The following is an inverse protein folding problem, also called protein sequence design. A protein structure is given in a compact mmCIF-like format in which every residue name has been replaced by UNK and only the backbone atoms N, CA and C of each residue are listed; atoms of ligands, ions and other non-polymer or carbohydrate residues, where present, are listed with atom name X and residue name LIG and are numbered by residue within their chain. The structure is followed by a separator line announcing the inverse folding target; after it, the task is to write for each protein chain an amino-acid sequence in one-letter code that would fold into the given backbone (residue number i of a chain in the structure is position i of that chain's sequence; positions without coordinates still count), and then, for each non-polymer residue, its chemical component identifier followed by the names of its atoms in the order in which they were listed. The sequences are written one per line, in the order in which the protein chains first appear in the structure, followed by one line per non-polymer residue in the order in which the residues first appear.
data_IF_134456790101
#
_entry.id   IF_134456790101
#
_cell.length_a   1.000
_cell.length_b   1.000
_cell.length_c   1.000
_cell.angle_alpha   90.00
_cell.angle_beta   90.00
_cell.angle_gamma   90.00
#
_symmetry.space_group_name_H-M   'P 1'
#
loop_
_entity.id
_entity.type
_entity.pdbx_description
1 polymer ?
#
# COMPACT_ATOMS: atom_id res chain seq x y z
N UNK A 1 -12.35 5.35 41.78
CA UNK A 1 -12.95 3.74 41.50
C UNK A 1 -12.18 4.08 39.90
N UNK A 2 -11.05 3.57 39.44
CA UNK A 2 -10.81 3.68 38.57
C UNK A 2 -11.18 2.83 37.58
N UNK A 3 -12.44 3.16 36.74
CA UNK A 3 -13.44 2.02 35.68
C UNK A 3 -12.44 1.84 34.41
N UNK A 4 -12.06 0.37 34.48
CA UNK A 4 -11.10 -0.28 33.99
C UNK A 4 -12.20 -0.13 32.18
N UNK A 5 -11.65 0.48 30.90
CA UNK A 5 -12.70 0.58 29.56
C UNK A 5 -12.69 -0.94 29.50
N UNK A 6 -14.09 -0.83 28.63
CA UNK A 6 -14.53 -2.59 28.46
C UNK A 6 -14.37 -2.44 27.11
N UNK A 7 -13.37 -2.36 26.27
CA UNK A 7 -13.13 -2.15 25.49
C UNK A 7 -11.11 -3.26 25.27
N UNK A 8 -11.10 -4.11 24.43
CA UNK A 8 -9.58 -4.70 24.45
C UNK A 8 -8.29 -3.10 23.76
N UNK A 9 -7.67 -2.84 24.67
CA UNK A 9 -6.60 -2.53 24.59
C UNK A 9 -5.88 -2.67 23.55
N UNK A 10 -5.78 -3.74 22.75
CA UNK A 10 -4.97 -3.95 21.63
C UNK A 10 -6.42 -4.82 20.47
N UNK A 11 -6.30 -3.95 19.17
CA UNK A 11 -7.19 -4.53 18.26
C UNK A 11 -7.46 -5.97 17.50
N UNK A 12 -8.43 -6.49 18.15
CA UNK A 12 -8.52 -7.64 17.12
C UNK A 12 -9.00 -7.91 16.07
N UNK A 13 -8.07 -8.45 15.57
CA UNK A 13 -8.85 -8.57 13.41
C UNK A 13 -10.05 -9.54 13.72
N UNK A 14 -11.16 -9.03 13.93
CA UNK A 14 -12.41 -10.29 13.97
C UNK A 14 -12.21 -11.03 12.58
N UNK A 15 -12.45 -11.91 12.08
CA UNK A 15 -12.33 -13.12 10.58
C UNK A 15 -13.33 -13.20 10.56
N UNK A 16 -14.19 -12.43 9.74
CA UNK A 16 -15.80 -12.46 9.64
C UNK A 16 -15.80 -13.84 8.67
N UNK A 17 -17.00 -14.47 8.97
CA UNK A 17 -16.96 -15.32 8.17
C UNK A 17 -18.73 -15.07 7.44
N UNK A 18 -18.86 -15.07 6.06
CA UNK A 18 -19.64 -15.20 5.05
C UNK A 18 -20.87 -15.80 5.66
N UNK A 19 -22.59 -15.12 5.75
CA UNK A 19 -23.62 -15.92 6.13
C UNK A 19 -23.70 -16.78 5.26
N UNK A 20 -24.37 -18.12 5.45
CA UNK A 20 -25.11 -19.11 4.38
C UNK A 20 -26.03 -18.13 3.68
N UNK A 21 -25.48 -18.02 2.44
CA UNK A 21 -26.35 -17.24 1.30
C UNK A 21 -26.03 -16.26 1.16
N UNK A 22 -24.94 -15.70 1.75
CA UNK A 22 -24.02 -14.06 0.73
C UNK A 22 -23.48 -14.39 -0.21
N UNK A 23 -23.68 -13.30 -0.84
CA UNK A 23 -22.50 -13.50 -2.37
C UNK A 23 -21.88 -12.81 -2.25
N UNK A 24 -20.54 -12.34 -2.74
CA UNK A 24 -19.81 -11.62 -2.80
C UNK A 24 -20.07 -10.44 -3.50
N UNK A 25 -19.45 -9.75 -3.25
CA UNK A 25 -19.86 -7.78 -4.52
C UNK A 25 -20.03 -8.92 -5.71
N UNK A 26 -20.75 -7.61 -6.16
CA UNK A 26 -20.62 -7.72 -8.39
C UNK A 26 -20.02 -7.65 -8.85
N UNK A 27 -19.14 -8.73 -9.37
CA UNK A 27 -18.07 -9.07 -10.02
C UNK A 27 -17.06 -9.26 -9.23
N UNK A 28 -17.09 -9.65 -7.72
CA UNK A 28 -16.06 -10.40 -7.05
C UNK A 28 -16.47 -11.98 -6.85
N UNK A 29 -15.43 -12.95 -6.04
CA UNK A 29 -15.76 -13.82 -5.86
C UNK A 29 -15.13 -14.27 -4.54
N UNK A 30 -15.74 -15.26 -4.41
CA UNK A 30 -15.46 -15.46 -2.49
C UNK A 30 -13.60 -15.91 -2.63
N UNK A 31 -12.99 -16.19 -4.03
CA UNK A 31 -11.63 -16.38 -4.43
C UNK A 31 -10.65 -15.09 -4.03
N UNK A 32 -11.71 -14.41 -4.15
CA UNK A 32 -10.64 -12.95 -4.04
C UNK A 32 -10.73 -12.34 -2.46
N UNK A 33 -11.46 -13.04 -1.84
CA UNK A 33 -11.52 -12.86 0.14
C UNK A 33 -9.86 -13.69 0.37
N UNK A 34 -9.61 -12.94 0.69
CA UNK A 34 -7.63 -13.99 1.48
C UNK A 34 -8.19 -14.51 2.73
N UNK A 35 -9.63 -14.19 3.26
CA UNK A 35 -10.22 -14.96 4.48
C UNK A 35 -11.21 -16.42 4.28
N UNK A 36 -11.44 -16.36 3.36
CA UNK A 36 -12.89 -17.12 3.36
C UNK A 36 -12.40 -18.60 2.43
N UNK A 37 -11.10 -18.68 1.85
CA UNK A 37 -10.94 -20.05 1.15
C UNK A 37 -10.74 -21.23 2.36
N UNK A 38 -10.65 -21.15 3.02
CA UNK A 38 -10.60 -22.18 4.67
C UNK A 38 -12.08 -22.55 4.69
N UNK A 39 -12.63 -22.31 3.90
CA UNK A 39 -14.62 -22.50 4.43
C UNK A 39 -15.11 -23.23 3.40
N UNK A 40 -14.15 -23.71 1.85
CA UNK A 40 -15.16 -24.63 0.85
C UNK A 40 -15.33 -25.34 1.16
N UNK A 41 -16.31 -25.97 1.00
CA UNK A 41 -16.84 -27.65 1.41
C UNK A 41 -15.93 -27.93 0.08
N UNK A 42 -14.99 -29.09 -0.10
CA UNK A 42 -14.15 -29.57 -0.70
C UNK A 42 -12.55 -29.14 -0.68
N UNK A 43 -11.67 -28.34 -0.07
CA UNK A 43 -10.69 -28.27 0.29
C UNK A 43 -10.25 -29.20 1.64
N UNK A 44 -9.17 -30.07 0.80
CA UNK A 44 -8.64 -31.33 2.10
C UNK A 44 -8.21 -30.70 2.97
N UNK A 45 -8.60 -30.75 4.60
CA UNK A 45 -7.77 -30.89 5.43
C UNK A 45 -6.54 -31.47 5.40
N UNK A 46 -5.44 -30.92 4.77
CA UNK A 46 -3.85 -31.76 4.70
C UNK A 46 -3.17 -31.33 6.23
N UNK A 47 -3.85 -31.57 6.78
CA UNK A 47 -2.56 -31.80 8.51
C UNK A 47 -1.81 -32.74 8.08
N UNK A 48 -0.46 -32.31 7.41
CA UNK A 48 0.36 -33.21 7.31
C UNK A 48 1.61 -33.36 7.22
N UNK A 49 2.65 -33.45 8.22
CA UNK A 49 3.89 -32.43 8.36
C UNK A 49 5.05 -33.40 6.96
N UNK A 50 5.60 -32.85 6.73
CA UNK A 50 7.19 -32.96 6.75
C UNK A 50 8.16 -32.04 6.06
N UNK A 51 9.26 -32.10 6.72
CA UNK A 51 10.21 -30.76 6.22
C UNK A 51 10.43 -30.59 5.05
N UNK A 52 10.88 -29.62 4.66
CA UNK A 52 11.80 -28.67 4.11
C UNK A 52 12.11 -27.81 4.45
N UNK A 53 13.55 -27.41 4.58
CA UNK A 53 14.35 -26.32 4.65
C UNK A 53 13.80 -24.74 4.18
N UNK A 54 13.71 -23.92 4.85
CA UNK A 54 14.62 -22.50 3.83
C UNK A 54 13.37 -21.51 3.57
N UNK A 55 12.59 -20.42 3.88
CA UNK A 55 13.31 -18.75 3.64
C UNK A 55 12.39 -18.04 3.52
N UNK A 56 12.33 -17.26 4.65
CA UNK A 56 12.00 -16.10 4.34
C UNK A 56 10.60 -15.45 3.91
N UNK A 57 9.57 -14.75 4.93
CA UNK A 57 8.64 -14.35 4.44
C UNK A 57 8.76 -12.89 4.75
N UNK A 58 10.37 -12.68 4.34
CA UNK A 58 10.53 -11.29 4.18
C UNK A 58 10.50 -10.72 2.95
N UNK A 59 10.59 -9.61 2.28
CA UNK A 59 10.42 -8.80 0.93
C UNK A 59 11.67 -9.93 0.08
N UNK A 60 10.47 -10.73 -1.01
CA UNK A 60 11.26 -11.68 -1.38
C UNK A 60 12.59 -11.79 -1.91
N UNK A 61 13.19 -12.59 -1.43
CA UNK A 61 14.50 -13.42 -1.35
C UNK A 61 14.78 -14.26 -3.18
N UNK A 62 14.51 -13.61 -4.37
CA UNK A 62 14.21 -14.32 -5.43
C UNK A 62 16.04 -15.81 -5.72
N UNK A 63 15.53 -16.28 -5.35
CA UNK A 63 16.11 -18.04 -5.49
C UNK A 63 16.62 -17.95 -7.15
N UNK A 64 17.97 -17.23 -7.20
CA UNK A 64 17.94 -17.44 -8.93
C UNK A 64 18.39 -18.76 -9.18
N UNK A 65 17.56 -18.51 -10.56
CA UNK A 65 17.50 -19.30 -11.33
C UNK A 65 18.50 -20.31 -11.96
N UNK A 66 18.73 -21.24 -11.06
CA UNK A 66 19.94 -22.01 -11.24
C UNK A 66 20.52 -22.38 -12.84
N UNK A 67 21.39 -21.32 -13.31
CA UNK A 67 22.22 -21.61 -14.75
C UNK A 67 22.33 -23.13 -15.09
N UNK A 68 22.05 -24.12 -15.97
CA UNK A 68 21.79 -25.04 -16.42
C UNK A 68 23.76 -24.84 -17.24
N UNK A 69 24.87 -25.10 -15.93
CA UNK A 69 26.04 -25.64 -16.34
C UNK A 69 26.18 -26.78 -17.76
N UNK A 70 26.16 -25.85 -19.03
CA UNK A 70 26.06 -26.90 -20.04
C UNK A 70 27.85 -27.78 -20.26
N UNK A 71 27.30 -28.90 -19.78
CA UNK A 71 28.64 -29.76 -19.44
C UNK A 71 28.47 -29.96 -21.35
N UNK A 72 29.26 -29.26 -21.80
CA UNK A 72 29.83 -29.84 -23.01
C UNK A 72 30.99 -30.40 -23.19
N UNK A 73 30.90 -32.00 -23.04
CA UNK A 73 32.25 -32.58 -22.98
C UNK A 73 32.33 -32.71 -24.25
N UNK A 74 33.60 -32.76 -24.50
CA UNK A 74 34.59 -33.46 -25.99
C UNK A 74 33.75 -32.14 -27.18
N UNK A 75 35.35 -32.01 -28.06
CA UNK A 75 35.13 -32.27 -29.84
C UNK A 75 35.80 -30.69 -30.14
N UNK A 76 36.48 -30.89 -30.63
CA UNK A 76 37.52 -29.87 -31.37
C UNK A 76 36.79 -29.45 -33.00
N UNK A 77 36.40 -27.95 -32.91
CA UNK A 77 36.75 -27.48 -34.04
C UNK A 77 36.43 -26.61 -34.44
N UNK A 78 37.59 -25.61 -35.49
CA UNK A 78 37.70 -24.38 -35.33
C UNK A 78 36.50 -23.54 -35.89
N UNK A 79 35.99 -22.42 -35.37
CA UNK A 79 34.70 -21.95 -36.65
C UNK A 79 34.69 -20.21 -35.77
N UNK A 80 35.31 -19.61 -36.12
CA UNK A 80 35.15 -18.24 -36.00
C UNK A 80 33.94 -17.65 -36.22
N UNK A 81 33.56 -16.79 -34.76
CA UNK A 81 32.82 -15.56 -34.68
C UNK A 81 33.17 -14.47 -34.39
N UNK A 82 33.00 -13.28 -34.73
CA UNK A 82 34.02 -12.38 -34.94
C UNK A 82 33.60 -11.34 -33.44
N UNK A 83 34.46 -11.24 -32.77
CA UNK A 83 34.03 -10.15 -31.23
C UNK A 83 33.88 -9.05 -31.89
N UNK A 84 32.49 -8.73 -31.30
CA UNK A 84 31.79 -7.40 -31.77
C UNK A 84 32.85 -6.40 -30.39
N UNK A 85 33.00 -5.62 -31.52
CA UNK A 85 34.60 -4.44 -30.76
C UNK A 85 33.13 -3.39 -29.31
N UNK A 86 33.26 -2.63 -28.73
CA UNK A 86 33.04 -1.61 -27.74
C UNK A 86 32.88 -0.64 -28.28
N UNK A 87 30.75 -0.60 -28.80
CA UNK A 87 30.49 0.42 -29.31
C UNK A 87 30.68 1.71 -28.32
N UNK A 88 30.75 3.09 -28.95
CA UNK A 88 31.19 4.25 -27.51
C UNK A 88 29.88 4.40 -27.48
N UNK A 89 29.97 5.28 -25.44
CA UNK A 89 29.10 5.50 -24.51
C UNK A 89 27.88 6.02 -25.32
N UNK A 90 27.70 6.98 -26.52
CA UNK A 90 26.68 7.50 -26.92
C UNK A 90 25.43 6.97 -27.34
N UNK A 91 25.17 6.50 -27.99
CA UNK A 91 24.01 5.79 -28.86
C UNK A 91 23.73 4.51 -28.55
N UNK A 92 22.55 4.99 -27.22
CA UNK A 92 21.39 3.83 -27.19
C UNK A 92 20.98 3.38 -28.27
N UNK A 93 21.12 1.82 -28.25
CA UNK A 93 20.61 1.45 -29.54
C UNK A 93 19.22 1.67 -29.37
N UNK A 94 18.59 1.05 -30.60
CA UNK A 94 16.81 1.42 -30.92
C UNK A 94 15.88 1.16 -30.13
N UNK A 95 16.21 -0.70 -29.35
CA UNK A 95 15.71 -1.32 -28.12
C UNK A 95 16.02 -0.22 -27.39
N UNK A 96 17.21 0.38 -27.08
CA UNK A 96 16.93 1.03 -25.64
C UNK A 96 16.02 2.21 -25.84
N UNK A 97 16.20 3.12 -26.78
CA UNK A 97 15.08 4.21 -27.06
C UNK A 97 13.82 3.94 -26.80
N UNK A 98 13.24 2.77 -27.65
CA UNK A 98 11.84 2.65 -27.10
C UNK A 98 11.89 2.15 -25.66
N UNK A 99 12.49 1.39 -24.76
CA UNK A 99 12.16 1.20 -23.66
C UNK A 99 12.58 2.15 -22.82
N UNK A 100 13.42 3.33 -22.90
CA UNK A 100 13.08 4.82 -21.97
C UNK A 100 11.83 5.38 -22.15
N UNK A 101 11.45 4.96 -23.66
CA UNK A 101 10.22 5.99 -23.79
C UNK A 101 8.78 5.54 -23.17
N UNK A 102 8.77 3.89 -23.50
CA UNK A 102 7.98 3.23 -22.38
C UNK A 102 7.99 3.60 -20.73
N UNK A 103 9.25 3.67 -20.56
CA UNK A 103 9.37 3.92 -18.85
C UNK A 103 9.26 5.16 -18.70
N UNK A 104 9.53 6.17 -19.49
CA UNK A 104 8.88 7.90 -19.14
C UNK A 104 7.77 7.91 -19.28
N UNK A 105 6.92 6.98 -20.44
CA UNK A 105 5.38 7.30 -20.24
C UNK A 105 4.90 6.26 -18.94
N UNK A 106 5.51 5.50 -18.73
CA UNK A 106 5.02 4.68 -17.27
C UNK A 106 4.87 5.67 -16.20
N UNK A 107 6.15 6.64 -16.18
CA UNK A 107 6.38 7.40 -14.74
C UNK A 107 5.50 8.33 -14.42
N UNK A 108 5.27 8.94 -16.40
CA UNK A 108 4.25 10.19 -15.97
C UNK A 108 2.90 9.99 -15.86
N UNK A 109 2.14 8.30 -16.41
CA UNK A 109 0.82 8.07 -15.58
C UNK A 109 1.17 7.76 -13.91
N UNK A 110 1.74 7.26 -14.02
CA UNK A 110 2.21 7.08 -12.04
C UNK A 110 2.14 8.86 -11.23
N UNK A 111 2.91 9.30 -12.12
CA UNK A 111 2.93 11.08 -11.36
C UNK A 111 1.76 11.78 -11.87
N UNK A 112 0.94 11.55 -12.48
CA UNK A 112 -0.78 11.75 -12.73
C UNK A 112 -1.50 11.33 -11.81
N UNK A 113 -1.36 9.73 -11.49
CA UNK A 113 -2.51 9.21 -10.63
C UNK A 113 -2.07 9.55 -9.38
N UNK A 114 -1.02 9.94 -8.97
CA UNK A 114 -0.23 10.50 -7.55
C UNK A 114 -0.91 11.82 -7.45
N UNK A 115 -0.75 13.01 -8.00
CA UNK A 115 -1.53 14.17 -8.42
C UNK A 115 -3.00 14.20 -7.58
N UNK A 116 -3.72 13.05 -8.66
CA UNK A 116 -5.08 13.07 -8.46
C UNK A 116 -5.15 13.10 -6.92
N UNK A 117 -4.73 11.34 -6.15
CA UNK A 117 -4.61 11.39 -4.86
C UNK A 117 -4.46 12.51 -4.23
N UNK A 118 -3.41 13.13 -4.55
CA UNK A 118 -2.98 14.43 -3.76
C UNK A 118 -4.47 15.65 -3.36
N UNK A 119 -5.09 15.63 -4.90
CA UNK A 119 -5.88 16.93 -5.18
C UNK A 119 -6.71 16.32 -3.96
N UNK A 120 -7.69 14.73 -4.02
CA UNK A 120 -8.46 14.75 -3.49
C UNK A 120 -8.23 14.42 -1.62
N UNK A 121 -7.30 14.48 -1.63
CA UNK A 121 -6.47 14.32 -0.16
C UNK A 121 -6.67 15.76 0.71
N UNK A 122 -6.42 16.44 -0.33
CA UNK A 122 -6.41 18.41 0.03
C UNK A 122 -8.03 19.08 -0.43
N UNK A 123 -8.91 18.84 -1.02
CA UNK A 123 -10.29 18.61 -1.58
C UNK A 123 -10.85 18.08 -0.24
N UNK A 124 -10.52 17.00 0.81
CA UNK A 124 -11.17 16.51 1.86
C UNK A 124 -10.50 17.12 3.39
N UNK A 125 -9.63 17.53 3.41
CA UNK A 125 -9.19 18.39 3.96
C UNK A 125 -9.92 19.83 4.07
N UNK A 126 -9.79 20.42 3.37
CA UNK A 126 -10.63 21.37 3.19
C UNK A 126 -11.58 21.54 3.36
N UNK A 127 -12.54 20.50 2.92
CA UNK A 127 -14.30 20.15 3.68
C UNK A 127 -13.88 20.05 5.11
N UNK A 128 -13.25 19.11 5.94
CA UNK A 128 -13.34 19.15 7.51
C UNK A 128 -12.67 20.22 8.11
N UNK A 129 -12.50 21.25 7.55
CA UNK A 129 -11.65 22.49 8.12
C UNK A 129 -13.27 23.07 7.84
N UNK A 130 -13.55 23.56 6.92
CA UNK A 130 -15.11 24.04 6.79
C UNK A 130 -15.59 23.84 7.81
N UNK A 131 -16.17 22.24 7.78
CA UNK A 131 -17.20 21.67 8.79
C UNK A 131 -17.00 22.10 10.30
N UNK A 132 -15.11 21.97 10.64
CA UNK A 132 -15.21 22.65 11.98
C UNK A 132 -15.34 24.06 12.06
N UNK A 133 -15.09 24.77 11.03
CA UNK A 133 -15.33 26.60 11.41
C UNK A 133 -17.14 26.61 11.76
N UNK A 134 -17.93 25.71 10.69
CA UNK A 134 -19.15 25.85 10.86
C UNK A 134 -19.52 25.53 12.17
N UNK A 135 -19.57 24.19 12.69
CA UNK A 135 -19.31 23.71 14.34
C UNK A 135 -18.88 24.39 15.29
N UNK A 136 -18.02 25.36 15.06
CA UNK A 136 -17.40 26.41 16.07
C UNK A 136 -18.19 27.74 16.24
N UNK A 137 -18.51 28.09 15.07
CA UNK A 137 -19.88 29.00 14.14
C UNK A 137 -20.88 28.82 15.19
N UNK A 138 -21.53 27.40 15.05
CA UNK A 138 -23.48 27.16 15.06
C UNK A 138 -23.09 26.68 17.21
N UNK A 139 -21.75 26.21 17.53
CA UNK A 139 -21.23 26.17 19.15
C UNK A 139 -21.31 27.80 19.78
N UNK A 140 -21.02 28.14 19.06
CA UNK A 140 -20.91 29.89 19.98
C UNK A 140 -22.28 30.50 20.26
N UNK A 141 -23.52 29.32 20.35
CA UNK A 141 -24.43 29.69 20.49
C UNK A 141 -24.91 29.53 22.41
N UNK A 142 -24.11 30.64 23.36
CA UNK A 142 -24.73 30.60 24.56
C UNK A 142 -23.58 30.55 25.11
N UNK A 143 -22.59 31.90 25.07
CA UNK A 143 -21.80 32.40 26.21
C UNK A 143 -22.16 31.97 27.40
N UNK A 144 -21.87 30.69 28.66
CA UNK A 144 -21.92 30.88 29.96
C UNK A 144 -22.22 32.54 30.20
N UNK A 145 -23.06 33.04 31.25
CA UNK A 145 -23.14 34.50 31.97
C UNK A 145 -21.94 34.46 32.82
N UNK A 146 -20.89 34.06 32.59
CA UNK A 146 -19.84 34.13 33.64
C UNK A 146 -18.73 35.16 32.92
N UNK A 147 -17.72 35.40 34.15
CA UNK A 147 -16.46 36.26 33.88
C UNK A 147 -16.09 36.81 32.29
N UNK A 148 -16.12 37.54 31.87
CA UNK A 148 -15.42 37.83 30.36
C UNK A 148 -13.82 38.01 30.30
N UNK A 149 -12.90 37.47 30.28
CA UNK A 149 -11.43 37.79 29.93
C UNK A 149 -11.50 38.74 28.99
N UNK A 150 -10.67 39.90 29.24
CA UNK A 150 -10.48 41.25 28.45
C UNK A 150 -8.94 41.32 28.80
N UNK A 151 -8.18 42.30 28.19
CA UNK A 151 -6.76 42.53 28.14
C UNK A 151 -6.82 43.95 28.33
N UNK A 152 -6.27 43.79 29.61
CA UNK A 152 -5.83 45.65 29.94
C UNK A 152 -4.90 46.50 28.82
N UNK A 153 -4.84 47.71 29.33
CA UNK A 153 -3.48 48.09 28.27
C UNK A 153 -2.31 48.41 28.63
N UNK A 154 -1.76 47.23 29.72
CA UNK A 154 -0.95 47.17 29.97
C UNK A 154 -0.53 45.50 29.73
N UNK A 155 -1.18 44.48 28.86
CA UNK A 155 -1.21 43.48 28.47
C UNK A 155 -1.75 42.41 29.32
N UNK A 156 -2.11 42.82 30.54
CA UNK A 156 -2.78 41.54 31.76
C UNK A 156 -3.83 41.26 31.31
N UNK A 157 -3.85 39.74 31.34
CA UNK A 157 -5.28 39.19 31.55
C UNK A 157 -6.09 39.43 32.28
N UNK A 158 -7.52 40.05 32.50
CA UNK A 158 -8.48 40.67 33.74
C UNK A 158 -9.43 39.57 33.28
N UNK A 159 -10.59 39.19 34.19
CA UNK A 159 -11.75 38.70 34.47
C UNK A 159 -12.98 39.71 34.79
N UNK A 160 -13.67 39.94 34.42
CA UNK A 160 -14.81 41.02 34.44
C UNK A 160 -16.10 40.65 34.18
#
# INVERSE_FOLDING_TARGET
MLQKPDYPTLARVVKVKPSVGEQPAAGFSWGDYEDVSSFAPGASTGTGTNDDDNDDGGWGVVKGRGGRTSNRASGSTIANVTTSAPTAPGDMSKKQRQNAKKRDAAKAAKVEGERDRVNVLRGHKSELERMRMIEQATGRGKESKGQVASLDAKGKMVWD
#
